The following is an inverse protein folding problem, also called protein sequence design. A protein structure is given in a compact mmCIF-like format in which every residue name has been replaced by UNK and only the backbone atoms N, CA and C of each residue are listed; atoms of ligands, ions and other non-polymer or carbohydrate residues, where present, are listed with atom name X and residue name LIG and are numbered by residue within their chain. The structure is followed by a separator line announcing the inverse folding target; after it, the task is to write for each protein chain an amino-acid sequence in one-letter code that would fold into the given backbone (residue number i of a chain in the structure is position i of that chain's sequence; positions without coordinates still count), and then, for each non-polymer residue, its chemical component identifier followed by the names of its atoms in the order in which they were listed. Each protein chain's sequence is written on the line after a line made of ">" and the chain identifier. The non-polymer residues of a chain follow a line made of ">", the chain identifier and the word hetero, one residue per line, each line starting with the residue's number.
data_IF_160577846487
#
_entry.id   IF_160577846487
#
_cell.length_a   1.000
_cell.length_b   1.000
_cell.length_c   1.000
_cell.angle_alpha   90.00
_cell.angle_beta   90.00
_cell.angle_gamma   90.00
#
_symmetry.space_group_name_H-M   'P 1'
#
loop_
_entity.id
_entity.type
_entity.pdbx_description
1 polymer ?
#
# COMPACT_ATOMS: atom_id res chain seq x y z
N UNK A 1 -6.35 -6.52 -18.79
CA UNK A 1 -7.90 -6.12 -18.89
C UNK A 1 -8.00 -5.79 -17.55
N UNK A 2 -8.00 -6.53 -16.40
CA UNK A 2 -8.70 -6.35 -14.94
C UNK A 2 -8.72 -5.04 -14.64
N UNK A 3 -7.27 -4.33 -14.52
CA UNK A 3 -7.12 -2.86 -13.89
C UNK A 3 -7.97 -1.69 -14.69
N UNK A 4 -7.85 -2.13 -15.63
CA UNK A 4 -9.12 -1.16 -16.68
C UNK A 4 -10.70 -0.91 -16.88
N UNK A 5 -11.13 -2.17 -16.10
CA UNK A 5 -12.21 -1.95 -15.71
C UNK A 5 -12.56 -1.61 -14.11
N UNK A 6 -11.34 -1.43 -13.29
CA UNK A 6 -11.53 -1.14 -11.72
C UNK A 6 -11.11 0.39 -12.03
N UNK A 7 -10.45 1.05 -13.29
CA UNK A 7 -9.71 2.41 -12.78
C UNK A 7 -10.54 3.85 -12.34
N UNK A 8 -12.22 3.31 -12.54
CA UNK A 8 -12.87 3.87 -12.23
C UNK A 8 -13.87 3.71 -10.66
N UNK A 9 -12.94 3.02 -9.74
CA UNK A 9 -13.28 2.05 -8.61
C UNK A 9 -12.39 2.96 -7.57
N UNK A 10 -13.03 3.57 -6.26
CA UNK A 10 -12.22 3.70 -5.55
C UNK A 10 -12.55 2.72 -4.23
N UNK A 11 -11.49 2.45 -3.42
CA UNK A 11 -11.68 1.90 -2.20
C UNK A 11 -11.13 2.93 -1.12
N UNK A 12 -12.49 2.59 0.28
CA UNK A 12 -12.62 3.46 1.11
C UNK A 12 -12.12 2.24 2.50
N UNK A 13 -10.88 2.36 2.94
CA UNK A 13 -11.38 1.70 4.42
C UNK A 13 -11.31 2.11 5.51
N UNK A 14 -11.41 1.27 6.49
CA UNK A 14 -11.72 1.99 8.32
C UNK A 14 -13.17 2.52 8.43
N UNK A 15 -14.04 2.66 7.54
CA UNK A 15 -15.28 3.08 7.95
C UNK A 15 -16.51 2.16 8.80
N UNK A 16 -16.78 2.29 10.35
CA UNK A 16 -16.95 1.26 10.82
C UNK A 16 -18.71 0.07 10.42
N UNK A 17 -18.64 -0.44 10.45
CA UNK A 17 -19.64 -1.30 9.81
C UNK A 17 -21.33 -0.79 10.36
N UNK A 18 -22.13 -0.57 9.10
CA UNK A 18 -23.65 0.10 9.57
C UNK A 18 -23.65 1.47 9.61
N UNK A 19 -22.71 2.43 9.69
CA UNK A 19 -22.43 3.73 9.53
C UNK A 19 -23.12 4.15 8.38
N UNK A 20 -22.95 3.31 7.06
CA UNK A 20 -23.22 3.75 6.08
C UNK A 20 -24.94 3.48 5.82
N UNK A 21 -26.20 3.04 6.68
CA UNK A 21 -27.06 2.72 6.80
C UNK A 21 -27.80 1.85 5.61
N UNK A 22 -29.12 2.07 5.47
CA UNK A 22 -29.51 1.19 4.14
C UNK A 22 -28.70 1.19 2.63
N UNK A 23 -28.12 2.81 2.66
CA UNK A 23 -27.59 2.96 1.10
C UNK A 23 -26.24 3.48 1.00
N UNK A 24 -25.07 2.80 1.02
CA UNK A 24 -23.84 3.00 0.43
C UNK A 24 -23.95 4.52 -0.88
N UNK A 25 -24.90 4.36 -1.39
CA UNK A 25 -24.36 5.57 -2.48
C UNK A 25 -24.35 6.83 -1.50
N UNK A 26 -25.69 7.06 -0.87
CA UNK A 26 -26.28 8.10 -0.53
C UNK A 26 -25.09 8.82 0.77
N UNK A 27 -25.18 7.51 1.24
CA UNK A 27 -23.92 7.99 2.74
C UNK A 27 -22.39 8.52 1.65
N UNK A 28 -21.85 7.81 0.71
CA UNK A 28 -20.56 8.20 0.51
C UNK A 28 -20.90 9.95 -0.58
N UNK A 29 -22.31 9.68 -0.94
CA UNK A 29 -22.41 11.24 -1.65
C UNK A 29 -22.31 12.21 -0.40
N UNK A 30 -22.53 12.30 0.16
CA UNK A 30 -22.92 13.07 1.54
C UNK A 30 -21.20 13.52 2.38
N UNK A 31 -20.58 11.77 2.56
CA UNK A 31 -18.88 12.54 2.87
C UNK A 31 -17.86 12.33 2.27
N UNK A 32 -17.82 12.12 0.92
CA UNK A 32 -16.86 12.03 0.01
C UNK A 32 -16.68 13.55 -0.63
N UNK A 33 -17.25 14.90 -0.58
CA UNK A 33 -17.25 16.29 -1.03
C UNK A 33 -16.71 16.57 0.50
N UNK A 34 -16.82 16.14 1.54
CA UNK A 34 -16.30 16.74 3.30
C UNK A 34 -15.03 16.57 3.21
N UNK A 35 -15.05 14.79 3.47
CA UNK A 35 -13.51 14.48 3.54
C UNK A 35 -12.81 14.93 2.47
N UNK A 36 -12.71 15.14 1.58
CA UNK A 36 -11.85 15.50 0.19
C UNK A 36 -11.83 17.13 0.28
N UNK A 37 -12.68 17.74 0.97
CA UNK A 37 -12.53 18.97 0.56
C UNK A 37 -12.86 19.51 -1.18
N UNK A 38 -13.63 18.59 -1.96
CA UNK A 38 -13.24 18.87 -3.38
C UNK A 38 -14.70 19.23 -3.59
N UNK A 39 -15.53 20.55 -4.81
CA UNK A 39 -16.16 20.59 -5.05
C UNK A 39 -16.41 19.62 -6.10
N UNK A 40 -17.40 19.02 -6.40
CA UNK A 40 -18.45 18.55 -7.73
C UNK A 40 -19.20 19.03 -8.69
N UNK A 41 -19.21 19.30 -9.60
CA UNK A 41 -19.68 19.80 -10.32
C UNK A 41 -19.93 19.11 -11.89
N UNK A 42 -20.49 17.38 -12.41
CA UNK A 42 -21.88 17.56 -11.36
C UNK A 42 -21.38 16.70 -9.97
N UNK A 43 -22.65 16.34 -9.64
CA UNK A 43 -22.63 15.98 -7.83
C UNK A 43 -21.72 14.59 -8.46
N UNK A 44 -21.41 13.76 -7.38
CA UNK A 44 -20.97 12.22 -7.72
C UNK A 44 -22.05 11.40 -7.85
N UNK A 45 -22.10 10.60 -9.29
CA UNK A 45 -23.00 9.35 -9.38
C UNK A 45 -21.89 8.57 -9.24
N UNK A 46 -22.40 7.37 -8.83
CA UNK A 46 -21.80 6.25 -8.60
C UNK A 46 -22.50 4.99 -9.28
N UNK A 47 -22.27 3.77 -10.29
CA UNK A 47 -22.51 3.10 -10.99
C UNK A 47 -22.92 1.79 -9.83
N UNK A 48 -22.13 1.90 -8.51
CA UNK A 48 -22.32 1.10 -7.48
C UNK A 48 -21.15 1.35 -6.65
N UNK A 49 -22.09 0.97 -5.34
CA UNK A 49 -20.92 1.22 -4.25
C UNK A 49 -21.24 -0.24 -2.77
N UNK A 50 -20.71 -1.01 -2.47
CA UNK A 50 -20.71 -1.91 -1.30
C UNK A 50 -19.73 -2.41 -0.63
N UNK A 51 -20.00 -2.95 0.03
CA UNK A 51 -18.67 -3.55 1.56
C UNK A 51 -18.26 -4.95 0.73
N UNK A 52 -16.64 -5.16 0.62
CA UNK A 52 -16.43 -5.72 0.28
C UNK A 52 -15.33 -7.08 1.13
N UNK A 53 -15.52 -8.52 1.39
CA UNK A 53 -15.26 -9.93 1.92
C UNK A 53 -15.82 -10.21 2.82
N UNK A 54 -15.42 -11.19 3.68
CA UNK A 54 -16.75 -12.26 4.53
C UNK A 54 -16.70 -10.90 5.84
N UNK A 55 -18.18 -11.29 6.31
CA UNK A 55 -18.49 -10.45 7.69
C UNK A 55 -17.71 -11.26 8.49
N UNK A 56 -16.57 -10.61 9.40
CA UNK A 56 -15.77 -12.21 10.74
C UNK A 56 -16.43 -11.94 11.55
N UNK A 57 -16.34 -12.92 12.58
CA UNK A 57 -16.51 -12.86 13.96
C UNK A 57 -16.40 -11.74 14.37
N UNK A 58 -17.22 -11.55 15.43
CA UNK A 58 -16.02 -10.32 16.50
C UNK A 58 -16.00 -8.84 16.27
N UNK A 59 -16.12 -7.97 17.61
CA UNK A 59 -16.08 -6.87 17.64
C UNK A 59 -14.40 -6.04 17.24
N UNK A 60 -13.59 -7.07 17.57
CA UNK A 60 -12.04 -6.55 17.19
C UNK A 60 -11.60 -6.80 16.03
N UNK A 61 -12.46 -7.26 15.01
CA UNK A 61 -12.02 -7.66 13.40
C UNK A 61 -11.96 -5.99 12.70
N UNK A 62 -10.81 -5.66 11.51
CA UNK A 62 -10.80 -4.77 11.00
C UNK A 62 -12.25 -4.67 9.97
N UNK A 63 -13.16 -2.95 10.21
CA UNK A 63 -14.33 -3.27 9.18
C UNK A 63 -14.09 -3.44 7.72
N UNK A 64 -14.94 -3.86 6.61
CA UNK A 64 -14.38 -4.39 5.87
C UNK A 64 -14.58 -3.11 4.97
N UNK A 65 -13.50 -3.07 3.59
CA UNK A 65 -13.88 -1.92 2.55
C UNK A 65 -14.92 -1.70 1.70
N UNK A 66 -15.47 -0.68 1.68
CA UNK A 66 -16.26 -0.08 0.19
C UNK A 66 -15.50 0.36 -0.71
N UNK A 67 -15.85 -0.89 -1.75
CA UNK A 67 -15.68 0.45 -3.30
C UNK A 67 -16.83 0.56 -4.34
N UNK A 68 -16.28 1.65 -3.77
CA UNK A 68 -17.57 2.44 -4.91
C UNK A 68 -17.07 2.44 -6.49
N UNK A 69 -17.93 2.41 -7.57
CA UNK A 69 -17.50 3.02 -8.95
C UNK A 69 -18.18 3.89 -9.29
N UNK A 70 -17.65 4.84 -9.27
CA UNK A 70 -18.25 6.15 -10.22
C UNK A 70 -18.41 6.22 -11.52
N UNK A 71 -19.04 7.52 -11.81
CA UNK A 71 -19.48 7.10 -13.28
C UNK A 71 -18.50 7.74 -13.95
N UNK A 72 -17.71 8.37 -13.69
CA UNK A 72 -16.84 9.55 -14.35
C UNK A 72 -15.54 9.31 -13.67
N UNK A 73 -15.03 8.90 -14.72
CA UNK A 73 -13.06 8.82 -13.80
C UNK A 73 -12.42 9.90 -13.61
N UNK A 74 -13.07 10.97 -14.26
CA UNK A 74 -12.52 11.99 -13.73
C UNK A 74 -12.41 12.83 -12.07
N UNK A 75 -13.42 12.60 -11.97
CA UNK A 75 -13.70 12.35 -10.34
C UNK A 75 -13.22 11.54 -8.91
N UNK A 76 -13.28 9.92 -9.97
CA UNK A 76 -11.91 9.23 -9.69
C UNK A 76 -10.89 9.44 -9.23
N UNK A 77 -10.31 10.21 -10.06
CA UNK A 77 -8.64 10.86 -9.85
C UNK A 77 -8.86 11.86 -8.78
N UNK A 78 -9.86 12.82 -9.31
CA UNK A 78 -9.58 13.91 -8.13
C UNK A 78 -9.68 13.53 -7.05
N UNK A 79 -10.66 12.31 -6.57
CA UNK A 79 -10.46 11.77 -5.16
C UNK A 79 -9.26 11.35 -5.01
N UNK A 80 -8.39 10.34 -5.73
CA UNK A 80 -7.23 9.20 -5.75
C UNK A 80 -5.87 10.67 -5.35
N UNK A 81 -6.33 11.13 -6.21
CA UNK A 81 -5.06 12.59 -6.28
C UNK A 81 -5.49 13.18 -4.59
N UNK A 82 -6.22 13.65 -4.04
CA UNK A 82 -6.27 14.65 -2.99
C UNK A 82 -6.00 13.33 -1.71
N UNK A 83 -6.33 11.92 -2.00
CA UNK A 83 -6.04 10.98 -1.07
C UNK A 83 -4.76 10.89 -0.84
N UNK A 84 -3.87 10.97 -2.45
CA UNK A 84 -2.58 10.68 -1.84
C UNK A 84 -1.64 12.06 -1.69
N UNK A 85 -2.26 13.46 -1.58
CA UNK A 85 -1.56 14.44 -1.52
C UNK A 85 -2.00 14.67 0.22
N UNK A 86 -3.21 14.33 0.51
CA UNK A 86 -3.27 14.79 2.06
C UNK A 86 -3.45 14.20 3.33
N UNK A 87 -3.32 12.09 2.51
CA UNK A 87 -3.47 11.06 3.25
C UNK A 87 -4.43 10.44 3.65
N UNK A 88 -4.98 9.73 5.15
CA UNK A 88 -6.13 9.36 5.59
C UNK A 88 -7.00 10.84 5.81
N UNK A 89 -8.45 10.80 5.34
CA UNK A 89 -9.26 11.81 6.10
C UNK A 89 -9.70 11.12 7.15
N UNK A 90 -10.33 12.36 7.52
CA UNK A 90 -10.92 12.42 8.77
C UNK A 90 -12.17 11.84 9.14
N UNK A 91 -12.93 11.00 9.15
CA UNK A 91 -14.62 10.94 9.60
C UNK A 91 -14.85 10.59 11.02
N UNK A 92 -15.01 11.85 11.75
CA UNK A 92 -15.25 11.77 13.44
C UNK A 92 -13.53 11.36 14.00
N UNK A 93 -13.87 10.29 15.03
CA UNK A 93 -12.96 9.48 15.44
C UNK A 93 -12.07 8.38 14.06
N UNK A 94 -12.24 8.35 13.33
CA UNK A 94 -11.56 7.39 12.52
C UNK A 94 -10.97 7.79 11.16
N UNK A 95 -10.11 7.36 10.84
CA UNK A 95 -9.11 7.64 9.63
C UNK A 95 -9.97 6.29 8.70
N UNK A 96 -10.04 7.62 7.57
CA UNK A 96 -10.51 6.67 6.23
C UNK A 96 -9.47 6.92 5.36
N UNK A 97 -8.45 5.86 4.85
CA UNK A 97 -7.68 6.23 3.24
C UNK A 97 -8.91 5.67 2.62
N UNK A 98 -8.58 6.03 1.04
CA UNK A 98 -9.13 5.91 -0.27
C UNK A 98 -7.65 6.12 -0.80
N UNK A 99 -8.20 4.37 -1.54
CA UNK A 99 -6.84 4.18 -2.41
C UNK A 99 -7.45 3.94 -3.39
N UNK A 100 -7.08 3.27 -4.74
CA UNK A 100 -7.40 2.95 -5.53
C UNK A 100 -7.61 1.63 -5.64
N UNK A 101 -8.57 0.54 -6.56
CA UNK A 101 -9.14 -0.55 -6.30
C UNK A 101 -8.62 -1.85 -7.81
N UNK A 102 -7.04 -1.72 -7.47
CA UNK A 102 -6.04 -2.74 -8.46
C UNK A 102 -6.48 -3.88 -8.23
N UNK A 103 -6.41 -4.72 -9.18
CA UNK A 103 -6.03 -6.41 -9.87
C UNK A 103 -5.09 -6.59 -8.48
N UNK A 104 -5.19 -8.34 -8.14
CA UNK A 104 -4.57 -8.72 -7.05
C UNK A 104 -2.92 -9.07 -7.69
N UNK A 105 -2.90 -8.98 -8.95
CA UNK A 105 -1.43 -9.16 -9.50
C UNK A 105 -0.90 -7.61 -9.34
N UNK A 106 -1.51 -6.51 -9.91
CA UNK A 106 -0.86 -5.27 -9.34
C UNK A 106 -0.76 -4.69 -8.11
N UNK A 107 -1.30 -5.04 -7.05
CA UNK A 107 -1.42 -5.13 -5.75
C UNK A 107 0.11 -5.76 -5.67
N UNK A 108 -0.17 -7.17 -6.22
CA UNK A 108 1.18 -7.57 -5.52
C UNK A 108 2.75 -6.86 -6.16
N UNK A 109 2.54 -6.61 -7.50
CA UNK A 109 3.87 -5.56 -8.10
C UNK A 109 4.31 -4.71 -6.95
N UNK A 110 2.92 -3.71 -7.02
CA UNK A 110 3.41 -2.61 -5.93
C UNK A 110 3.99 -3.40 -4.48
N UNK A 111 3.66 -4.29 -3.54
CA UNK A 111 3.93 -4.80 -2.42
C UNK A 111 5.22 -4.79 -2.68
N UNK A 112 5.24 -5.82 -3.87
CA UNK A 112 7.35 -5.91 -3.98
C UNK A 112 7.46 -4.82 -4.36
N UNK A 113 7.30 -3.41 -4.91
CA UNK A 113 8.21 -2.32 -5.03
C UNK A 113 8.81 -1.94 -3.85
N UNK A 114 6.84 -1.87 -3.07
CA UNK A 114 7.16 -1.15 -1.29
C UNK A 114 7.88 -1.92 -0.55
N UNK A 115 8.32 -3.30 -1.17
CA UNK A 115 9.71 -3.74 -0.26
C UNK A 115 10.68 -3.19 -0.58
N UNK A 116 11.38 -2.41 -1.31
CA UNK A 116 12.49 -2.45 -2.46
C UNK A 116 12.81 -0.95 -1.46
N UNK A 117 11.72 -0.15 -0.40
CA UNK A 117 12.46 0.97 -0.40
C UNK A 117 12.80 1.34 0.85
N UNK A 118 13.28 0.35 2.05
CA UNK A 118 14.33 0.45 2.60
C UNK A 118 15.72 0.37 2.48
N UNK A 119 15.89 0.15 1.24
CA UNK A 119 17.23 -0.41 0.54
C UNK A 119 17.53 1.02 0.04
N UNK A 120 16.59 1.29 -0.87
CA UNK A 120 16.22 2.72 -1.75
C UNK A 120 16.86 4.33 -1.02
N UNK A 121 16.17 4.32 0.50
CA UNK A 121 16.56 4.92 1.55
C UNK A 121 18.22 4.92 1.96
N UNK A 122 18.68 3.25 2.24
CA UNK A 122 19.72 3.56 2.47
C UNK A 122 20.76 3.90 1.51
N UNK A 123 20.61 3.87 0.00
CA UNK A 123 21.57 4.13 -0.61
C UNK A 123 21.09 5.40 -1.24
N UNK A 124 20.07 6.09 -0.46
CA UNK A 124 20.04 7.79 -0.81
C UNK A 124 19.47 7.79 -2.31
N UNK A 125 18.71 7.12 -2.91
CA UNK A 125 18.47 7.19 -4.22
C UNK A 125 16.68 7.55 -3.43
N UNK A 126 16.42 8.66 -4.51
CA UNK A 126 15.15 9.55 -4.22
C UNK A 126 14.04 8.35 -5.22
N UNK A 127 12.99 8.13 -5.02
CA UNK A 127 11.78 7.35 -5.64
C UNK A 127 10.17 8.06 -5.18
N UNK A 128 9.60 7.44 -6.58
CA UNK A 128 8.07 7.40 -5.93
C UNK A 128 7.71 5.99 -7.01
N UNK A 129 6.44 5.63 -6.75
CA UNK A 129 5.61 4.56 -6.88
C UNK A 129 4.31 5.14 -7.72
N UNK A 130 4.28 5.19 -9.17
CA UNK A 130 3.18 5.46 -10.11
C UNK A 130 1.81 4.51 -10.04
N UNK A 131 1.35 4.94 -10.69
CA UNK A 131 0.18 3.94 -10.80
C UNK A 131 0.53 3.61 -12.41
N UNK A 132 0.03 2.25 -12.79
CA UNK A 132 -0.84 1.06 -11.56
C UNK A 132 0.37 0.55 -10.39
N UNK A 133 1.84 0.51 -11.41
CA UNK A 133 2.65 -0.17 -10.45
C UNK A 133 4.25 -0.01 -11.69
N UNK A 134 4.69 1.33 -11.22
CA UNK A 134 5.72 1.78 -12.14
C UNK A 134 6.33 2.41 -10.74
N UNK A 135 7.95 2.17 -10.30
CA UNK A 135 8.59 2.80 -9.31
C UNK A 135 9.78 3.43 -10.68
N UNK A 136 9.65 5.01 -10.21
CA UNK A 136 10.42 5.77 -10.68
C UNK A 136 11.31 5.83 -9.55
N UNK A 137 12.81 6.35 -9.86
CA UNK A 137 14.05 6.24 -9.03
C UNK A 137 15.40 7.63 -9.66
N UNK A 138 15.60 8.18 -9.05
CA UNK A 138 16.59 9.42 -9.26
C UNK A 138 17.63 8.95 -8.10
N UNK A 139 18.68 8.95 -9.04
CA UNK A 139 20.18 9.04 -8.19
C UNK A 139 21.33 9.92 -9.31
N UNK A 140 22.19 10.78 -8.48
CA UNK A 140 22.87 11.57 -8.74
C UNK A 140 22.53 12.15 -10.17
N UNK A 141 20.90 12.77 -9.86
CA UNK A 141 20.55 13.82 -11.17
C UNK A 141 20.03 13.27 -12.51
N UNK A 142 20.37 11.83 -11.95
CA UNK A 142 19.53 10.82 -13.41
C UNK A 142 18.54 10.04 -12.68
N UNK A 143 17.29 9.87 -13.52
CA UNK A 143 16.22 9.47 -13.24
C UNK A 143 15.95 8.11 -14.16
N UNK A 144 15.44 7.02 -14.07
CA UNK A 144 15.12 6.04 -14.17
C UNK A 144 13.59 5.16 -13.88
N UNK A 145 13.22 4.62 -14.87
CA UNK A 145 11.58 4.11 -14.31
C UNK A 145 11.21 2.90 -14.52
N UNK A 146 11.15 1.64 -13.47
CA UNK A 146 11.02 0.34 -13.29
C UNK A 146 9.78 -0.15 -13.08
N UNK A 147 9.52 -1.18 -14.07
CA UNK A 147 8.17 -1.70 -14.58
C UNK A 147 8.23 -3.14 -13.69
N UNK A 148 9.02 -3.71 -13.25
CA UNK A 148 9.32 -5.03 -12.92
C UNK A 148 9.79 -5.23 -11.35
N UNK A 149 9.71 -4.76 -10.58
CA UNK A 149 10.45 -4.71 -8.59
C UNK A 149 12.12 -5.57 -9.52
N UNK A 150 11.92 -6.61 -9.84
CA UNK A 150 12.79 -7.66 -10.22
C UNK A 150 14.15 -6.60 -10.78
N UNK A 151 14.18 -5.78 -11.64
CA UNK A 151 14.79 -5.02 -12.58
C UNK A 151 15.55 -3.97 -11.62
N UNK A 152 14.62 -3.56 -10.93
CA UNK A 152 14.73 -2.85 -9.77
C UNK A 152 15.85 -3.11 -8.58
N UNK A 153 15.79 -4.22 -8.58
CA UNK A 153 16.45 -4.87 -6.94
C UNK A 153 17.99 -5.51 -7.84
N UNK A 154 18.21 -5.99 -9.28
CA UNK A 154 18.95 -5.95 -9.63
C UNK A 154 20.20 -4.57 -9.83
N UNK A 155 19.12 -3.80 -9.88
CA UNK A 155 19.95 -2.04 -10.50
C UNK A 155 20.33 -1.39 -8.94
N UNK A 156 19.23 -2.01 -7.71
CA UNK A 156 20.09 -1.41 -6.64
C UNK A 156 21.23 -2.73 -6.09
N UNK A 157 21.54 -3.92 -6.45
CA UNK A 157 22.42 -4.71 -6.32
C UNK A 157 24.30 -4.22 -6.81
N UNK A 158 23.41 -3.29 -7.78
CA UNK A 158 24.63 -2.89 -8.95
C UNK A 158 25.86 -1.65 -8.10
N UNK A 159 25.13 -1.01 -6.89
CA UNK A 159 25.59 -0.42 -6.12
C UNK A 159 25.96 -0.98 -4.58
N UNK A 160 26.43 -2.50 -4.69
CA UNK A 160 26.82 -3.07 -3.63
C UNK A 160 28.53 -3.13 -4.20
N UNK A 161 29.14 -3.10 -3.15
CA UNK A 161 30.79 -3.05 -3.76
C UNK A 161 30.61 -5.09 -3.50
N UNK A 162 31.28 -5.03 -4.49
CA UNK A 162 31.76 -6.85 -4.98
C UNK A 162 32.34 -7.13 -3.63
N UNK A 163 31.80 -7.76 -2.79
CA UNK A 163 32.81 -8.81 -1.53
C UNK A 163 33.33 -10.04 -2.73
N UNK A 164 34.09 -9.36 -3.12
CA UNK A 164 35.13 -10.84 -3.64
C UNK A 164 36.07 -11.23 -2.97
N UNK A 165 36.25 -11.74 -1.38
CA UNK A 165 37.01 -13.22 -1.65
C UNK A 165 37.23 -13.82 -0.23
N UNK A 166 36.51 -15.14 -0.46
CA UNK A 166 37.40 -16.10 0.40
C UNK A 166 37.07 -17.77 0.31
N UNK A 167 37.56 -18.46 -0.58
CA UNK A 167 37.90 -19.75 -0.72
C UNK A 167 37.28 -20.51 0.29
N UNK A 168 36.79 -21.25 -0.48
CA UNK A 168 36.96 -23.25 -0.02
C UNK A 168 38.18 -23.29 0.66
N UNK A 169 38.25 -23.64 1.78
CA UNK A 169 39.18 -24.40 2.51
C UNK A 169 38.23 -26.02 3.46
N UNK A 170 37.97 -27.18 2.66
CA UNK A 170 37.67 -28.16 3.42
C UNK A 170 38.63 -28.54 4.21
N UNK A 171 37.98 -28.59 5.70
CA UNK A 171 38.34 -28.96 7.24
C UNK A 171 37.35 -29.71 7.83
N UNK A 172 37.17 -31.17 7.78
CA UNK A 172 36.20 -31.85 9.01
C UNK A 172 37.52 -31.91 10.11
N UNK A 173 36.19 -31.82 10.86
CA UNK A 173 36.53 -32.16 12.17
C UNK A 173 35.16 -32.03 12.90
N UNK A 174 35.14 -33.69 13.40
CA UNK A 174 34.00 -34.27 14.21
C UNK A 174 34.28 -34.41 16.07
N UNK A 175 32.97 -33.62 16.51
CA UNK A 175 33.27 -34.26 17.73
C UNK A 175 31.93 -34.14 18.53
N UNK A 176 31.14 -34.88 18.87
CA UNK A 176 29.56 -34.58 19.46
C UNK A 176 30.31 -34.63 21.10
N UNK A 177 29.00 -34.01 22.16
CA UNK A 177 29.00 -33.49 23.16
C UNK A 177 27.63 -33.49 23.83
N UNK A 178 26.67 -34.28 23.91
CA UNK A 178 25.54 -34.33 24.60
C UNK A 178 25.28 -33.10 26.02
N UNK A 179 23.86 -32.50 25.82
CA UNK A 179 23.68 -31.82 27.36
C UNK A 179 22.25 -31.80 26.94
N UNK A 180 21.63 -32.63 27.86
CA UNK A 180 19.78 -32.30 28.21
C UNK A 180 19.95 -31.03 29.22
N UNK A 181 18.74 -30.53 29.08
CA UNK A 181 18.76 -29.40 29.45
C UNK A 181 17.62 -28.52 29.48
N UNK A 182 16.26 -28.96 29.66
CA UNK A 182 14.65 -28.18 30.49
C UNK A 182 14.49 -27.23 29.85
N UNK A 183 13.43 -27.20 29.22
CA UNK A 183 12.30 -26.16 29.16
C UNK A 183 11.68 -25.52 30.71
N UNK A 184 10.77 -25.04 31.21
CA UNK A 184 9.82 -24.46 31.24
C UNK A 184 9.47 -23.16 30.49
N UNK A 185 8.49 -22.76 30.67
CA UNK A 185 7.33 -22.09 29.74
C UNK A 185 6.91 -20.33 29.82
N UNK A 186 6.39 -20.04 28.46
CA UNK A 186 5.52 -18.60 28.28
C UNK A 186 6.54 -17.59 28.66
N UNK A 187 6.73 -17.13 26.92
CA UNK A 187 6.40 -15.63 26.46
C UNK A 187 5.45 -15.67 25.24
N UNK A 188 4.39 -14.75 25.25
CA UNK A 188 3.37 -14.74 24.05
C UNK A 188 4.04 -14.16 23.55
N UNK A 189 3.47 -14.72 22.04
CA UNK A 189 3.62 -14.77 20.91
C UNK A 189 2.73 -13.04 20.80
N UNK A 190 3.62 -12.07 20.90
CA UNK A 190 3.54 -10.76 20.66
C UNK A 190 3.08 -11.02 18.85
N UNK A 191 1.54 -10.83 18.66
CA UNK A 191 0.78 -10.80 17.77
C UNK A 191 1.38 -9.47 16.54
N UNK A 192 1.74 -10.20 15.31
CA UNK A 192 2.42 -9.76 14.79
C UNK A 192 1.25 -8.91 13.47
N UNK A 193 0.59 -7.97 14.81
CA UNK A 193 -0.55 -6.68 14.26
C UNK A 193 0.30 -5.57 13.82
N UNK A 194 1.30 -4.91 13.73
CA UNK A 194 1.03 -3.94 13.32
C UNK A 194 1.69 -3.84 11.95
N UNK A 195 0.34 -4.37 11.30
CA UNK A 195 0.54 -3.98 9.74
C UNK A 195 0.73 -1.97 9.60
N UNK A 196 2.75 -1.59 9.13
CA UNK A 196 2.66 -0.32 9.08
C UNK A 196 1.81 -0.37 8.12
N UNK A 197 0.86 0.84 8.62
CA UNK A 197 0.07 1.86 7.19
C UNK A 197 1.46 3.30 6.87
N UNK A 198 1.86 2.33 6.02
CA UNK A 198 2.57 3.17 5.47
C UNK A 198 2.16 3.36 3.68
N UNK A 199 1.51 4.13 4.44
CA UNK A 199 0.34 4.80 3.25
C UNK A 199 0.24 5.89 3.50
N UNK A 200 1.28 6.55 3.30
CA UNK A 200 1.43 8.21 3.17
C UNK A 200 2.16 9.19 3.30
N UNK A 201 3.50 8.13 2.73
CA UNK A 201 4.39 8.86 2.17
C UNK A 201 4.80 8.56 0.73
N UNK A 202 4.12 9.44 -0.56
CA UNK A 202 4.60 9.38 -1.73
C UNK A 202 4.48 11.69 -1.66
N UNK A 203 5.40 11.80 -0.73
CA UNK A 203 5.85 13.41 -1.04
C UNK A 203 6.24 12.87 -2.45
N UNK A 204 4.94 13.08 -3.51
CA UNK A 204 5.41 13.74 -4.97
C UNK A 204 6.25 15.27 -4.75
N UNK A 205 7.51 15.44 -5.23
CA UNK A 205 8.02 16.53 -5.02
C UNK A 205 7.43 17.37 -6.18
N UNK A 206 6.44 18.01 -6.14
CA UNK A 206 5.90 18.90 -7.00
C UNK A 206 6.94 20.19 -6.90
N UNK A 207 7.76 20.49 -7.03
CA UNK A 207 8.46 21.78 -6.80
C UNK A 207 9.52 21.95 -8.16
N UNK A 208 9.46 20.90 -8.81
CA UNK A 208 10.15 21.48 -10.12
C UNK A 208 9.17 20.93 -11.42
N UNK A 209 8.58 22.08 -11.72
CA UNK A 209 8.60 23.14 -12.83
C UNK A 209 7.72 23.89 -12.80
#
# INVERSE_FOLDING_TARGET
>A
MEDRSRRDNIRLHGIPENEEGVDVQSFLRSILPKLTSLDFDPPIEFQRAHRVGPKRPGNSSRPRSIIACLLRHNQTRQILQAARKHGPFQLDQYDIPITADYSKETNDRRKAFLALRPRLRQLEIKYGLFDPARMWVTKNGVSKDFYNPEELQLFLDSFQPQSMDSTSTSGSHDNGGDNEGNLPPGQEKTDTAQLVWVLGEIRYIDDVL
#
